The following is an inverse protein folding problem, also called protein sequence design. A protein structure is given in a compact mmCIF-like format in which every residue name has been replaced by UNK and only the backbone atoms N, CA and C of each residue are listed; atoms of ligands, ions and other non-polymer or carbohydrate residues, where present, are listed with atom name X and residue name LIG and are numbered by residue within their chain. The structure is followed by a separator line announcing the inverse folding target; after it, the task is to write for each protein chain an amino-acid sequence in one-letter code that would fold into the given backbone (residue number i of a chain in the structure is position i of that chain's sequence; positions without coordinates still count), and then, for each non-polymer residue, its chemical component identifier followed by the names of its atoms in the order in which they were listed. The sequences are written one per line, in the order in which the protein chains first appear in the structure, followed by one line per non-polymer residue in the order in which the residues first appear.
data_IF_655340341276
#
_entry.id   IF_655340341276
#
_cell.length_a   1.000
_cell.length_b   1.000
_cell.length_c   1.000
_cell.angle_alpha   90.00
_cell.angle_beta   90.00
_cell.angle_gamma   90.00
#
_symmetry.space_group_name_H-M   'P 1'
#
loop_
_entity.id
_entity.type
_entity.pdbx_description
1 polymer ?
#
# COMPACT_ATOMS: atom_id res chain seq x y z
N UNK A 1 14.12 0.54 17.23
CA UNK A 1 14.20 -0.85 16.31
C UNK A 1 14.21 -0.35 14.88
N UNK A 2 15.31 -0.41 14.06
CA UNK A 2 15.25 0.11 12.90
C UNK A 2 14.42 -1.13 11.72
N UNK A 3 13.14 0.28 11.21
CA UNK A 3 12.53 -0.74 9.84
C UNK A 3 13.43 -1.72 8.92
N UNK A 4 13.24 -2.81 8.90
CA UNK A 4 13.56 -3.14 7.64
C UNK A 4 12.83 -4.51 6.88
N UNK A 5 12.39 -4.89 5.69
CA UNK A 5 11.77 -5.56 5.18
C UNK A 5 13.16 -6.58 3.86
N UNK A 6 13.41 -7.53 4.02
CA UNK A 6 14.17 -7.61 2.94
C UNK A 6 14.07 -9.26 2.16
N UNK A 7 14.29 -9.09 0.84
CA UNK A 7 13.74 -10.15 -0.10
C UNK A 7 15.47 -10.57 -0.38
N UNK A 8 15.22 -12.03 -0.42
CA UNK A 8 16.69 -12.36 -1.02
C UNK A 8 16.20 -13.62 -1.75
N UNK A 9 16.32 -13.53 -3.27
CA UNK A 9 16.73 -14.31 -4.36
C UNK A 9 15.22 -14.91 -4.46
N UNK A 10 14.56 -14.17 -4.34
CA UNK A 10 12.87 -13.93 -4.47
C UNK A 10 12.77 -14.60 -6.27
N UNK A 11 12.74 -15.71 -6.29
CA UNK A 11 11.67 -15.80 -7.59
C UNK A 11 10.45 -16.08 -7.87
N UNK A 12 9.19 -16.30 -8.43
CA UNK A 12 7.97 -16.33 -8.92
C UNK A 12 7.61 -17.25 -10.06
N UNK A 13 6.92 -18.16 -9.95
CA UNK A 13 6.67 -19.08 -11.41
C UNK A 13 5.20 -18.97 -11.21
N UNK A 14 4.59 -18.96 -12.63
CA UNK A 14 2.88 -19.24 -12.80
C UNK A 14 2.51 -19.30 -13.82
N UNK A 15 1.68 -20.07 -14.04
CA UNK A 15 1.67 -21.06 -15.41
C UNK A 15 2.78 -21.48 -15.92
N UNK A 16 3.50 -22.34 -15.80
CA UNK A 16 5.02 -22.67 -15.89
C UNK A 16 5.95 -21.75 -16.45
N UNK A 17 5.67 -20.34 -16.04
CA UNK A 17 6.66 -19.17 -16.51
C UNK A 17 6.70 -18.37 -15.66
N UNK A 18 8.30 -18.27 -15.58
CA UNK A 18 8.67 -16.97 -14.43
C UNK A 18 8.68 -15.58 -14.86
N UNK A 19 7.98 -15.14 -13.54
CA UNK A 19 7.87 -13.77 -14.01
C UNK A 19 8.85 -12.79 -13.48
N UNK A 20 9.73 -13.53 -12.06
CA UNK A 20 11.10 -13.31 -11.72
C UNK A 20 11.60 -13.75 -10.94
N UNK A 21 13.08 -13.86 -11.34
CA UNK A 21 14.50 -14.82 -10.71
C UNK A 21 15.54 -13.83 -9.90
N UNK A 22 15.83 -14.72 -9.05
CA UNK A 22 16.83 -14.09 -8.13
C UNK A 22 16.72 -12.61 -7.57
N UNK A 23 15.44 -11.71 -7.57
CA UNK A 23 15.23 -10.77 -6.85
C UNK A 23 15.73 -10.72 -5.34
N UNK A 24 16.75 -9.77 -5.36
CA UNK A 24 16.66 -8.83 -4.14
C UNK A 24 16.25 -7.29 -3.50
N UNK A 25 15.82 -7.17 -2.58
CA UNK A 25 15.31 -5.73 -2.19
C UNK A 25 15.46 -5.97 -0.73
N UNK A 26 15.61 -4.86 -0.25
CA UNK A 26 15.79 -4.39 1.17
C UNK A 26 15.58 -2.56 1.65
N UNK A 27 14.17 -3.34 1.81
CA UNK A 27 13.53 -1.59 2.25
C UNK A 27 13.53 -1.14 3.45
N UNK A 28 14.08 0.03 3.77
CA UNK A 28 14.77 0.73 5.07
C UNK A 28 13.43 1.73 5.28
N UNK A 29 13.58 2.09 6.30
CA UNK A 29 12.75 3.33 6.80
C UNK A 29 13.17 4.71 6.33
N UNK A 30 12.19 5.57 5.69
CA UNK A 30 12.47 6.46 4.68
C UNK A 30 12.59 6.09 3.47
N UNK A 31 12.74 4.83 3.16
CA UNK A 31 12.45 4.54 1.45
C UNK A 31 11.46 4.75 0.55
N UNK A 32 11.39 5.40 -0.79
CA UNK A 32 10.43 4.75 -1.56
C UNK A 32 11.11 4.15 -2.58
N UNK A 33 10.13 2.50 -2.40
CA UNK A 33 10.75 1.76 -3.75
C UNK A 33 9.01 1.97 -4.79
N UNK A 34 10.21 1.73 -5.92
CA UNK A 34 8.99 1.85 -7.16
C UNK A 34 9.61 0.81 -7.94
N UNK A 35 8.34 -0.40 -8.33
CA UNK A 35 8.42 -1.46 -8.92
C UNK A 35 7.49 -1.11 -10.38
N UNK A 36 8.61 -1.30 -11.61
CA UNK A 36 8.42 -0.77 -12.50
C UNK A 36 8.75 -2.41 -13.03
N UNK A 37 8.01 -2.39 -14.65
CA UNK A 37 7.78 -3.52 -15.61
C UNK A 37 6.85 -3.57 -16.18
N UNK A 38 6.15 -4.56 -17.67
CA UNK A 38 5.28 -4.27 -18.34
C UNK A 38 4.51 -4.87 -17.51
N UNK A 39 2.88 -4.99 -18.00
CA UNK A 39 1.98 -5.76 -17.73
C UNK A 39 2.25 -7.58 -18.03
N UNK A 40 1.59 -7.85 -16.90
CA UNK A 40 2.12 -9.68 -16.93
C UNK A 40 3.41 -9.46 -15.87
N UNK A 41 4.63 -8.87 -15.72
CA UNK A 41 5.91 -9.31 -15.63
C UNK A 41 5.69 -9.31 -14.08
N UNK A 42 4.37 -9.82 -13.11
CA UNK A 42 4.53 -10.18 -12.24
C UNK A 42 4.65 -8.78 -10.92
N UNK A 43 4.71 -7.49 -11.17
CA UNK A 43 4.27 -6.73 -9.93
C UNK A 43 3.60 -6.61 -8.88
N UNK A 44 2.08 -6.87 -9.48
CA UNK A 44 1.51 -7.18 -8.21
C UNK A 44 1.78 -8.50 -7.50
N UNK A 45 1.92 -9.53 -7.92
CA UNK A 45 3.03 -10.97 -7.32
C UNK A 45 3.69 -10.53 -5.95
N UNK A 46 5.17 -10.14 -6.75
CA UNK A 46 6.15 -9.57 -5.81
C UNK A 46 4.84 -8.30 -4.44
N UNK A 47 4.47 -7.27 -4.63
CA UNK A 47 4.41 -6.77 -4.03
C UNK A 47 3.31 -7.60 -3.05
N UNK A 48 2.05 -8.98 -2.96
CA UNK A 48 1.51 -9.99 -2.63
C UNK A 48 2.90 -10.62 -1.98
N UNK A 49 3.83 -10.96 -2.09
CA UNK A 49 5.11 -11.55 -1.45
C UNK A 49 5.48 -10.92 -0.53
N UNK A 50 5.92 -9.40 -1.43
CA UNK A 50 6.47 -9.02 -0.26
C UNK A 50 5.30 -8.16 1.36
N UNK A 51 4.34 -8.22 1.40
CA UNK A 51 3.26 -8.12 2.09
C UNK A 51 2.65 -9.64 2.55
N UNK A 52 3.41 -10.76 3.00
CA UNK A 52 3.14 -11.90 2.91
C UNK A 52 1.73 -12.39 2.84
N UNK A 53 1.23 -12.49 1.52
CA UNK A 53 -0.13 -12.37 1.52
C UNK A 53 0.12 -13.88 0.40
N UNK A 54 1.33 -14.08 -0.14
CA UNK A 54 1.62 -15.08 -1.02
C UNK A 54 2.80 -15.94 -0.57
N UNK A 55 2.62 -17.31 -0.67
CA UNK A 55 3.74 -18.07 0.38
C UNK A 55 3.90 -19.07 -0.99
N UNK A 56 3.65 -18.77 -2.26
CA UNK A 56 4.42 -19.73 -3.51
C UNK A 56 5.33 -19.46 -4.23
N UNK A 57 6.33 -18.85 -3.33
CA UNK A 57 7.70 -18.54 -4.22
C UNK A 57 9.10 -18.94 -3.62
N UNK A 58 9.56 -19.08 -4.44
CA UNK A 58 11.29 -19.66 -4.09
C UNK A 58 12.27 -18.08 -3.40
N UNK A 59 13.09 -18.62 -1.80
CA UNK A 59 13.79 -17.06 -1.62
C UNK A 59 13.66 -17.03 -0.49
N UNK A 60 14.11 -15.82 0.52
CA UNK A 60 13.47 -15.72 1.50
C UNK A 60 13.17 -14.36 1.31
N UNK A 61 12.48 -13.79 2.51
CA UNK A 61 11.79 -12.94 3.20
C UNK A 61 12.04 -12.54 4.53
N UNK A 62 12.54 -11.92 5.26
CA UNK A 62 12.48 -11.37 6.56
C UNK A 62 12.30 -9.90 7.12
N UNK A 63 11.72 -9.95 8.17
CA UNK A 63 11.28 -8.70 8.90
C UNK A 63 11.80 -8.29 10.02
N UNK A 64 12.49 -7.84 10.16
CA UNK A 64 13.61 -6.92 11.38
C UNK A 64 14.62 -8.04 11.42
N UNK A 65 15.16 -8.52 10.54
CA UNK A 65 16.34 -9.65 10.86
C UNK A 65 15.52 -11.20 10.88
N UNK A 66 14.23 -11.28 11.14
CA UNK A 66 13.54 -12.49 11.49
C UNK A 66 13.09 -13.03 10.45
N UNK A 67 12.93 -14.52 9.79
CA UNK A 67 11.69 -15.00 8.94
C UNK A 67 10.49 -14.64 8.84
N UNK A 68 9.56 -13.99 7.95
CA UNK A 68 8.46 -13.41 7.63
C UNK A 68 7.70 -14.68 8.32
N UNK A 69 7.61 -15.94 8.19
CA UNK A 69 6.82 -16.72 8.77
C UNK A 69 6.85 -16.76 10.36
N UNK A 70 7.68 -16.46 11.12
CA UNK A 70 8.10 -16.14 12.45
C UNK A 70 7.69 -14.69 13.13
N UNK A 71 7.34 -13.79 12.03
CA UNK A 71 7.52 -12.60 12.68
C UNK A 71 6.09 -11.88 11.79
N UNK A 72 5.17 -13.20 11.87
CA UNK A 72 3.80 -12.70 10.82
C UNK A 72 3.05 -11.73 11.95
N UNK A 73 2.76 -12.12 12.55
CA UNK A 73 1.93 -10.97 13.50
C UNK A 73 1.83 -9.13 13.68
N UNK A 74 3.42 -9.50 13.93
CA UNK A 74 4.03 -8.22 14.25
C UNK A 74 4.57 -7.25 12.83
N UNK A 75 4.59 -8.17 11.66
CA UNK A 75 4.78 -7.48 10.61
C UNK A 75 3.19 -6.88 9.96
N UNK A 76 2.33 -7.98 10.18
CA UNK A 76 1.15 -7.61 9.91
C UNK A 76 0.17 -6.20 10.65
N UNK A 77 0.82 -6.00 12.06
CA UNK A 77 0.53 -5.05 13.10
C UNK A 77 1.28 -3.92 12.16
N UNK A 78 2.46 -3.95 11.41
CA UNK A 78 2.84 -2.76 10.56
C UNK A 78 2.95 -2.46 9.71
N UNK A 79 1.98 -3.21 8.82
CA UNK A 79 1.88 -3.30 7.04
C UNK A 79 0.70 -2.77 6.99
N UNK A 80 0.31 -1.88 6.12
CA UNK A 80 -0.76 -1.45 5.41
C UNK A 80 -0.49 -1.78 3.76
N UNK A 81 -1.36 -2.45 3.51
CA UNK A 81 -1.72 -3.18 2.08
C UNK A 81 -2.80 -2.56 1.49
N UNK A 82 -2.57 -1.84 0.61
CA UNK A 82 -3.36 -1.37 -0.83
C UNK A 82 -3.34 -2.33 -1.95
N UNK A 83 -4.02 -3.05 -2.15
CA UNK A 83 -4.07 -3.84 -3.55
C UNK A 83 -5.14 -2.97 -4.62
N UNK A 84 -4.85 -3.93 -5.76
CA UNK A 84 -5.71 -3.08 -6.87
C UNK A 84 -6.91 -3.02 -7.12
N UNK A 85 -8.04 -3.93 -5.47
CA UNK A 85 -9.18 -3.64 -5.54
C UNK A 85 -9.14 -2.78 -4.18
N UNK A 86 -10.17 -1.73 -4.04
CA UNK A 86 -9.81 -0.79 -3.09
C UNK A 86 -10.84 -1.09 -1.73
N UNK A 87 -11.04 -2.39 -1.62
CA UNK A 87 -11.74 -3.30 -0.33
C UNK A 87 -12.21 -2.56 0.43
N UNK A 88 -13.23 -1.95 -0.36
CA UNK A 88 -14.27 -0.68 0.01
C UNK A 88 -16.04 -1.85 0.30
N UNK A 89 -16.65 -1.63 0.97
CA UNK A 89 -17.82 -2.30 1.29
C UNK A 89 -18.68 -1.67 0.64
N UNK A 90 -19.77 -2.07 -0.36
CA UNK A 90 -20.23 -1.15 -1.30
C UNK A 90 -21.50 -0.96 -0.57
N UNK A 91 -21.61 -1.93 0.90
CA UNK A 91 -23.37 -1.18 1.42
C UNK A 91 -23.16 -0.47 2.65
N UNK A 92 -21.57 -0.06 2.67
CA UNK A 92 -21.51 0.55 3.57
C UNK A 92 -21.16 2.14 3.73
N UNK A 93 -21.42 3.39 3.66
CA UNK A 93 -20.84 5.14 3.74
C UNK A 93 -19.59 4.97 3.59
N UNK A 94 -18.92 5.64 3.59
CA UNK A 94 -16.74 6.18 3.72
C UNK A 94 -16.81 6.20 5.01
N UNK A 95 -17.66 6.57 5.63
CA UNK A 95 -17.02 6.52 7.66
C UNK A 95 -17.12 5.53 7.90
N UNK A 96 -18.14 4.70 7.42
CA UNK A 96 -18.27 3.44 7.84
C UNK A 96 -17.56 2.44 8.06
N UNK A 97 -17.15 2.36 6.33
CA UNK A 97 -15.68 1.45 5.76
C UNK A 97 -14.34 1.74 6.73
N UNK A 98 -13.81 3.42 6.92
CA UNK A 98 -13.08 3.53 7.49
C UNK A 98 -13.08 3.38 9.24
N UNK A 99 -14.61 3.39 9.89
CA UNK A 99 -14.46 3.02 11.08
C UNK A 99 -14.34 1.30 11.35
N UNK A 100 -14.62 0.63 10.34
CA UNK A 100 -14.78 -0.69 10.29
C UNK A 100 -13.15 -1.14 10.23
N UNK A 101 -12.69 -0.43 9.26
CA UNK A 101 -11.07 -0.66 8.61
C UNK A 101 -10.05 -0.47 10.01
N UNK A 102 -10.27 0.66 10.99
CA UNK A 102 -9.84 1.01 12.14
C UNK A 102 -10.39 0.01 13.17
N UNK A 103 -11.46 -0.51 13.66
CA UNK A 103 -11.76 -1.20 14.51
C UNK A 103 -11.43 -2.85 14.06
N UNK A 104 -11.06 -3.49 12.77
CA UNK A 104 -10.46 -4.72 12.02
C UNK A 104 -8.83 -4.22 12.68
N UNK A 105 -8.28 -3.65 12.66
CA UNK A 105 -6.88 -2.95 13.21
C UNK A 105 -6.61 -2.87 14.73
N UNK A 106 -7.75 -3.13 15.53
CA UNK A 106 -7.98 -2.58 17.01
C UNK A 106 -7.38 -1.27 17.53
N UNK A 107 -8.15 -0.27 16.31
CA UNK A 107 -7.65 1.71 16.04
C UNK A 107 -9.25 1.86 16.84
N UNK A 108 -8.97 2.84 18.06
CA UNK A 108 -10.39 3.51 17.77
C UNK A 108 -9.83 5.17 17.69
N UNK A 109 -10.42 5.53 15.93
CA UNK A 109 -10.57 7.00 15.76
C UNK A 109 -11.92 7.57 16.21
N UNK A 110 -11.99 8.75 16.13
CA UNK A 110 -13.40 9.73 16.26
C UNK A 110 -13.66 9.99 14.54
N UNK A 111 -14.85 10.26 14.22
CA UNK A 111 -15.49 10.60 13.21
C UNK A 111 -15.02 11.95 12.81
N UNK A 112 -14.48 13.20 13.14
CA UNK A 112 -13.66 13.81 13.02
C UNK A 112 -12.53 13.36 12.34
N UNK A 113 -11.89 12.67 12.63
CA UNK A 113 -10.87 12.10 12.16
C UNK A 113 -10.70 11.40 10.53
N UNK A 114 -11.61 10.38 10.78
CA UNK A 114 -12.23 9.83 9.34
C UNK A 114 -12.90 10.74 8.55
N UNK A 115 -13.64 12.18 9.28
CA UNK A 115 -14.16 13.11 8.10
C UNK A 115 -12.95 14.00 7.38
N UNK A 116 -11.85 14.33 8.34
CA UNK A 116 -10.95 15.00 7.84
C UNK A 116 -9.78 14.05 6.86
N UNK A 117 -9.82 12.83 7.33
CA UNK A 117 -8.84 11.78 5.93
C UNK A 117 -9.84 11.53 4.65
N UNK A 118 -11.23 11.51 4.18
CA UNK A 118 -11.84 12.20 3.74
C UNK A 118 -11.75 13.32 2.74
N UNK A 119 -12.23 14.24 3.79
CA UNK A 119 -11.38 15.98 3.31
C UNK A 119 -10.09 15.70 2.31
N UNK A 120 -9.19 15.36 3.23
CA UNK A 120 -8.09 15.01 2.32
C UNK A 120 -8.43 14.40 1.06
N UNK A 121 -9.02 13.59 0.71
CA UNK A 121 -8.72 12.79 -0.74
C UNK A 121 -10.12 13.57 -1.00
N UNK A 122 -10.62 14.90 -1.23
CA UNK A 122 -11.01 15.37 -1.77
C UNK A 122 -12.68 14.25 -1.81
N UNK A 123 -13.27 13.51 -0.71
CA UNK A 123 -14.51 13.08 -0.30
C UNK A 123 -15.71 14.17 0.33
N UNK A 124 -14.95 15.64 0.33
CA UNK A 124 -16.29 16.10 1.31
C UNK A 124 -17.99 15.98 0.62
N UNK A 125 -18.47 15.96 1.76
CA UNK A 125 -20.19 16.07 1.44
C UNK A 125 -20.66 14.94 0.60
N UNK A 126 -19.54 13.73 0.96
CA UNK A 126 -19.61 11.95 0.29
C UNK A 126 -19.96 11.27 1.66
N UNK A 127 -19.35 11.78 2.73
CA UNK A 127 -19.23 11.19 3.71
C UNK A 127 -20.51 9.60 4.55
N UNK A 128 -21.49 9.84 3.95
CA UNK A 128 -23.07 9.00 4.41
C UNK A 128 -23.67 9.30 2.92
N UNK A 129 -22.98 8.91 1.77
CA UNK A 129 -23.41 8.18 0.59
C UNK A 129 -23.03 6.86 0.27
N UNK A 130 -23.61 5.82 0.45
CA UNK A 130 -23.00 4.09 0.58
C UNK A 130 -22.21 4.41 -0.85
N UNK A 131 -21.29 3.33 -0.28
CA UNK A 131 -20.39 3.18 -1.12
C UNK A 131 -20.01 2.65 -2.73
N UNK A 132 -21.28 1.89 -3.02
CA UNK A 132 -21.94 1.47 -4.14
C UNK A 132 -22.50 2.77 -5.05
N UNK A 133 -22.93 3.92 -4.42
CA UNK A 133 -23.45 4.88 -5.35
C UNK A 133 -21.70 5.57 -5.88
N UNK A 134 -20.74 5.48 -5.13
CA UNK A 134 -19.24 6.11 -5.62
C UNK A 134 -18.70 5.83 -6.49
N UNK A 135 -18.38 6.44 -7.60
CA UNK A 135 -17.47 6.20 -8.59
C UNK A 135 -16.15 5.31 -8.60
N UNK A 136 -15.68 4.79 -9.15
CA UNK A 136 -14.44 3.55 -9.02
C UNK A 136 -13.62 4.51 -7.95
N UNK A 137 -12.95 5.98 -8.91
CA UNK A 137 -11.95 6.52 -8.44
C UNK A 137 -12.40 7.25 -7.16
N UNK A 138 -13.64 7.48 -6.66
CA UNK A 138 -14.28 7.61 -5.37
C UNK A 138 -13.78 6.46 -4.26
N UNK A 139 -14.05 5.22 -4.63
CA UNK A 139 -14.00 3.90 -3.81
C UNK A 139 -12.78 3.91 -3.62
N UNK A 140 -11.86 4.17 -4.48
CA UNK A 140 -10.62 4.17 -4.92
C UNK A 140 -10.12 5.41 -3.38
N UNK A 141 -10.21 6.41 -3.12
CA UNK A 141 -10.10 7.59 -2.82
C UNK A 141 -10.51 7.26 -1.32
N UNK A 142 -11.56 6.77 -0.76
CA UNK A 142 -11.91 6.12 0.29
C UNK A 142 -11.02 5.34 1.15
N UNK A 143 -10.70 4.06 -0.20
CA UNK A 143 -9.65 3.18 0.69
C UNK A 143 -7.87 4.08 0.84
N UNK A 144 -7.42 4.77 0.05
CA UNK A 144 -6.47 6.13 0.21
C UNK A 144 -6.98 6.37 1.53
N UNK A 145 -7.79 7.30 1.98
CA UNK A 145 -8.30 7.83 3.32
C UNK A 145 -7.30 6.99 4.40
N UNK A 146 -7.28 5.66 4.37
CA UNK A 146 -6.63 4.56 5.28
C UNK A 146 -5.40 4.95 5.91
N UNK A 147 -5.07 5.74 4.74
CA UNK A 147 -3.38 6.33 5.09
C UNK A 147 -3.16 6.98 5.94
N UNK A 148 -3.92 7.90 6.16
CA UNK A 148 -3.88 8.81 7.34
C UNK A 148 -4.61 8.41 8.72
N UNK A 149 -5.30 7.30 8.81
CA UNK A 149 -5.78 7.02 9.77
C UNK A 149 -5.10 5.87 10.64
N UNK A 150 -4.01 4.97 10.05
CA UNK A 150 -3.65 3.82 10.64
C UNK A 150 -2.14 4.36 10.14
N UNK A 151 -1.45 4.32 11.90
CA UNK A 151 -0.10 4.28 11.65
C UNK A 151 0.89 3.49 11.48
N UNK A 152 1.43 2.78 10.48
CA UNK A 152 2.04 1.73 10.11
C UNK A 152 3.35 1.67 9.16
N UNK A 153 3.59 1.31 9.82
CA UNK A 153 5.59 1.85 9.13
C UNK A 153 5.59 1.17 7.78
N UNK A 154 4.98 0.58 6.95
CA UNK A 154 5.30 -0.12 5.80
C UNK A 154 4.13 0.23 5.02
N UNK A 155 3.74 0.64 3.98
CA UNK A 155 2.92 1.00 2.89
C UNK A 155 3.43 0.13 1.78
N UNK A 156 2.42 -1.03 1.04
CA UNK A 156 2.77 -1.67 0.01
C UNK A 156 1.35 -1.42 -1.01
N UNK A 157 1.34 -0.64 -1.80
CA UNK A 157 0.56 0.18 -2.58
C UNK A 157 0.63 -0.28 -3.85
N UNK A 158 -0.50 -0.80 -4.55
CA UNK A 158 -0.21 -1.39 -6.15
C UNK A 158 -1.68 -0.54 -7.05
N UNK A 159 -0.85 0.32 -7.57
CA UNK A 159 -1.26 1.37 -8.82
C UNK A 159 -2.20 2.26 -7.87
N UNK A 160 -1.36 2.98 -6.73
CA UNK A 160 -2.63 3.92 -6.10
C UNK A 160 -2.60 5.03 -6.30
N UNK A 161 -2.39 5.32 -8.08
CA UNK A 161 -2.64 6.75 -8.21
C UNK A 161 -3.83 6.28 -9.32
N UNK A 162 -4.23 5.35 -9.96
CA UNK A 162 -5.12 4.97 -10.64
C UNK A 162 -6.72 5.59 -10.58
N UNK A 163 -6.92 6.10 -11.45
CA UNK A 163 -8.75 6.77 -11.34
C UNK A 163 -8.81 7.90 -10.46
N UNK A 164 -7.97 8.37 -9.95
CA UNK A 164 -7.81 9.80 -9.13
C UNK A 164 -7.58 10.62 -9.45
N UNK A 165 -8.15 12.03 -9.35
CA UNK A 165 -7.93 13.29 -10.09
C UNK A 165 -6.32 14.14 -9.62
N UNK A 166 -6.73 15.03 -10.20
CA UNK A 166 -5.05 15.81 -10.06
C UNK A 166 -5.18 16.45 -8.68
N UNK A 167 -5.93 16.47 -8.15
CA UNK A 167 -5.94 17.15 -6.45
C UNK A 167 -6.31 16.11 -5.35
N UNK A 168 -5.95 14.94 -6.07
CA UNK A 168 -5.85 13.74 -4.85
C UNK A 168 -4.38 13.08 -5.28
N UNK A 169 -3.96 12.79 -7.22
CA UNK A 169 -2.78 12.42 -6.78
C UNK A 169 -1.55 13.60 -6.07
N UNK A 170 -1.98 14.85 -5.61
CA UNK A 170 -1.17 15.75 -4.94
C UNK A 170 -1.16 15.61 -3.49
N UNK A 171 -2.11 15.59 -3.02
CA UNK A 171 -2.83 14.74 -2.01
C UNK A 171 -1.86 13.44 -1.39
N UNK A 172 -1.98 12.51 -2.72
CA UNK A 172 -1.08 11.66 -2.54
C UNK A 172 0.24 11.41 -2.32
N UNK A 173 0.77 11.97 -2.93
CA UNK A 173 1.76 12.32 -3.30
C UNK A 173 2.92 13.43 -1.75
N UNK A 174 1.83 14.07 -1.17
CA UNK A 174 2.51 14.80 -0.42
C UNK A 174 2.00 13.67 1.09
N UNK A 175 1.49 12.72 1.29
CA UNK A 175 1.40 11.95 2.16
C UNK A 175 2.63 10.84 2.37
N UNK A 176 3.14 10.25 0.67
CA UNK A 176 3.58 9.14 0.19
C UNK A 176 5.43 9.90 1.24
N UNK A 177 5.11 11.30 0.83
CA UNK A 177 6.66 12.02 0.84
C UNK A 177 6.55 11.89 2.35
N UNK A 178 5.90 12.66 3.46
CA UNK A 178 5.60 12.69 4.89
C UNK A 178 5.99 11.45 5.72
N UNK A 179 5.69 10.06 5.22
CA UNK A 179 5.50 9.36 5.51
C UNK A 179 7.00 8.69 5.59
N UNK A 180 7.70 8.64 4.40
CA UNK A 180 9.04 8.70 3.86
C UNK A 180 9.77 9.13 5.17
N UNK A 181 9.66 10.79 5.16
CA UNK A 181 10.68 11.84 6.03
C UNK A 181 10.23 11.05 7.39
N UNK A 182 8.88 10.60 7.91
CA UNK A 182 8.86 10.48 9.14
C UNK A 182 9.41 8.90 9.51
N UNK A 183 10.47 8.35 9.09
CA UNK A 183 11.11 6.79 8.73
C UNK A 183 10.32 6.21 8.77
N UNK A 184 8.82 5.85 8.05
CA UNK A 184 8.07 4.86 7.50
C UNK A 184 8.73 4.53 6.00
N UNK A 185 8.08 3.61 5.32
CA UNK A 185 8.49 3.20 4.10
C UNK A 185 7.56 2.71 3.31
N UNK A 186 7.30 2.92 1.70
CA UNK A 186 6.58 2.60 0.59
C UNK A 186 7.10 1.79 -0.61
N UNK A 187 6.34 1.30 -0.91
CA UNK A 187 6.63 -0.19 -1.74
C UNK A 187 5.61 0.19 -2.77
N UNK A 188 5.35 0.69 -3.92
CA UNK A 188 4.53 0.51 -4.75
C UNK A 188 4.83 0.32 -5.94
N UNK A 189 3.10 0.06 -6.99
CA UNK A 189 3.78 -0.20 -8.42
C UNK A 189 2.74 1.28 -8.86
N UNK A 190 3.27 1.58 -9.78
CA UNK A 190 3.28 2.66 -10.77
C UNK A 190 3.36 2.98 -11.92
N UNK A 191 2.32 3.84 -13.23
CA UNK A 191 2.50 4.40 -13.96
C UNK A 191 2.78 5.83 -14.50
N UNK A 192 2.63 6.41 -12.82
CA UNK A 192 2.39 7.74 -12.70
C UNK A 192 3.81 8.41 -12.47
N UNK A 193 4.13 9.51 -13.52
CA UNK A 193 5.47 10.26 -13.13
C UNK A 193 5.28 11.17 -11.70
N UNK A 194 6.23 10.77 -10.97
CA UNK A 194 6.35 11.29 -9.57
C UNK A 194 6.92 12.58 -9.70
N UNK A 195 6.67 13.61 -9.10
CA UNK A 195 6.79 15.24 -8.48
C UNK A 195 7.36 15.31 -7.39
N UNK A 196 7.94 14.05 -6.98
CA UNK A 196 8.24 14.38 -5.18
C UNK A 196 9.52 14.63 -5.27
N UNK A 197 9.91 15.49 -4.14
CA UNK A 197 11.76 15.97 -4.11
C UNK A 197 12.13 15.11 -3.14
N UNK A 198 12.05 13.70 -3.15
CA UNK A 198 12.49 12.33 -2.13
C UNK A 198 12.91 11.55 -3.17
N UNK A 199 14.27 10.53 -2.58
CA UNK A 199 14.61 9.50 -3.76
C UNK A 199 14.32 8.63 -4.11
N UNK A 200 14.14 7.97 -5.35
CA UNK A 200 13.02 6.95 -5.55
C UNK A 200 14.57 5.63 -5.53
N UNK A 201 14.00 4.90 -4.86
CA UNK A 201 14.39 3.29 -5.46
C UNK A 201 13.67 2.55 -5.94
N UNK A 202 14.56 1.54 -6.98
CA UNK A 202 13.67 1.33 -8.55
C UNK A 202 13.87 -0.37 -8.35
N UNK A 203 13.23 -1.25 -8.62
CA UNK A 203 13.16 -2.66 -8.84
C UNK A 203 12.57 -3.04 -10.48
N UNK A 204 13.10 -3.46 -11.32
CA UNK A 204 12.67 -3.35 -12.67
C UNK A 204 12.57 -5.31 -13.13
N UNK A 205 11.42 -5.40 -13.21
CA UNK A 205 10.85 -6.78 -13.39
C UNK A 205 10.52 -7.06 -14.81
N UNK A 206 11.41 -7.95 -15.26
CA UNK A 206 11.13 -8.05 -16.84
C UNK A 206 12.27 -7.67 -17.76
#
# INVERSE_FOLDING_TARGET
VTLSLEGRQLACERDDRWLFEGLNIDVKGGDIWRVDGPNGSGKTTLLKILAGQLADYAGTLRWQGKPLHRARAHFAANLLYLGHAPGVSAGLTPLENLAWYQALHGERGSEAQREAALATMGLEGLEDVPAGRLSAGQQRRVALARLSLTPRAVWILDEPFTAIDHAGVAALETQIAAHAQAGGAVVMTTHHTFNIAHPLCHIALG
#
